data_IF_486550014041
#
_entry.id   IF_486550014041
#
_cell.length_a   1.000
_cell.length_b   1.000
_cell.length_c   1.000
_cell.angle_alpha   90.00
_cell.angle_beta   90.00
_cell.angle_gamma   90.00
#
_symmetry.space_group_name_H-M   'P 1'
#
loop_
_entity.id
_entity.type
_entity.pdbx_description
1 polymer ?
#
# COMPACT_ATOMS: atom_id res chain seq x y z
N UNK A 1 -17.84 1.11 30.89
CA UNK A 1 -17.00 0.39 30.08
C UNK A 1 -17.70 -0.01 28.80
N UNK A 2 -17.50 1.04 27.48
CA UNK A 2 -17.87 0.00 26.21
C UNK A 2 -16.83 -0.05 25.61
N UNK A 3 -17.21 -1.80 25.66
CA UNK A 3 -15.86 -1.97 24.85
C UNK A 3 -15.62 -2.04 23.74
N UNK A 4 -14.71 -1.36 22.92
CA UNK A 4 -14.55 -1.10 21.83
C UNK A 4 -14.28 -2.39 20.75
N UNK A 5 -14.99 -2.95 20.19
CA UNK A 5 -14.52 -3.90 19.73
C UNK A 5 -13.69 -4.00 18.28
N UNK A 6 -12.83 -5.09 18.10
CA UNK A 6 -11.98 -4.99 16.89
C UNK A 6 -12.24 -5.77 15.78
N UNK A 7 -12.56 -5.22 14.36
CA UNK A 7 -11.92 -6.42 13.31
C UNK A 7 -10.90 -5.94 12.67
N UNK A 8 -10.04 -7.33 12.85
CA UNK A 8 -8.71 -7.32 11.82
C UNK A 8 -9.26 -8.10 10.76
N UNK A 9 -8.81 -7.63 9.72
CA UNK A 9 -8.70 -7.62 8.18
C UNK A 9 -7.69 -8.40 7.71
N UNK A 10 -7.18 -9.32 6.92
CA UNK A 10 -6.56 -9.57 5.78
C UNK A 10 -6.67 -9.75 4.50
N UNK A 11 -6.36 -8.96 3.57
CA UNK A 11 -7.62 -8.78 2.10
C UNK A 11 -6.29 -9.47 1.42
N UNK A 12 -7.06 -11.09 0.74
CA UNK A 12 -6.60 -11.66 -0.50
C UNK A 12 -7.14 -11.12 -1.82
N UNK A 13 -6.31 -11.02 -2.53
CA UNK A 13 -7.02 -9.93 -4.16
C UNK A 13 -7.49 -8.81 -3.26
N UNK A 14 -6.88 -8.31 -3.34
CA UNK A 14 -7.39 -6.72 -2.16
C UNK A 14 -7.92 -6.12 -3.62
N UNK A 15 -7.58 -5.62 -4.48
CA UNK A 15 -7.46 -4.81 -5.77
C UNK A 15 -7.82 -3.25 -4.87
N UNK A 16 -8.49 -2.44 -4.70
CA UNK A 16 -8.61 -1.30 -4.27
C UNK A 16 -8.40 -1.59 -2.91
N UNK A 17 -8.90 -2.21 -2.35
CA UNK A 17 -8.89 -2.23 -0.79
C UNK A 17 -10.31 -2.05 -0.62
N UNK A 18 -11.47 -2.08 -1.13
CA UNK A 18 -12.69 -2.21 -1.03
C UNK A 18 -13.57 -2.44 -0.01
N UNK A 19 -12.86 -3.88 0.78
CA UNK A 19 -13.46 -4.70 1.61
C UNK A 19 -13.00 -3.69 3.32
N UNK A 20 -11.67 -3.35 3.14
CA UNK A 20 -11.22 -2.21 4.22
C UNK A 20 -11.79 -0.59 4.25
N UNK A 21 -11.83 -0.82 2.92
CA UNK A 21 -13.01 0.59 2.79
C UNK A 21 -14.45 0.69 3.28
N UNK A 22 -14.97 -0.41 3.23
CA UNK A 22 -16.18 -0.82 3.74
C UNK A 22 -16.35 -0.70 5.22
N UNK A 23 -15.61 -1.29 5.63
CA UNK A 23 -15.49 -1.75 7.27
C UNK A 23 -15.06 -0.82 8.10
N UNK A 24 -14.03 0.29 7.25
CA UNK A 24 -13.97 1.89 7.62
C UNK A 24 -15.18 2.93 7.91
N UNK A 25 -15.94 2.50 7.13
CA UNK A 25 -17.41 3.19 6.84
C UNK A 25 -18.21 3.03 7.54
N UNK A 26 -18.37 1.59 8.44
CA UNK A 26 -18.95 1.38 9.63
C UNK A 26 -18.36 1.08 10.56
N UNK A 27 -17.13 1.51 10.90
CA UNK A 27 -17.26 2.14 12.43
C UNK A 27 -17.60 2.67 13.08
N UNK A 28 -18.28 3.68 13.01
CA UNK A 28 -18.69 4.86 13.94
C UNK A 28 -20.54 3.92 13.83
N UNK A 29 -20.89 3.60 12.95
CA UNK A 29 -22.38 2.36 13.06
C UNK A 29 -22.30 1.37 13.96
N UNK A 30 -21.10 0.87 13.98
CA UNK A 30 -21.55 -0.29 14.73
C UNK A 30 -20.35 -0.55 15.76
N UNK A 31 -19.79 0.56 16.54
CA UNK A 31 -19.11 0.63 17.98
C UNK A 31 -17.37 0.05 17.69
N UNK A 32 -17.14 -0.59 16.00
CA UNK A 32 -15.73 -1.48 16.05
C UNK A 32 -14.99 -0.32 15.58
N UNK A 33 -13.41 -1.05 15.60
CA UNK A 33 -12.54 -0.08 15.07
C UNK A 33 -11.83 -1.34 14.12
N UNK A 34 -11.59 -0.85 12.65
CA UNK A 34 -11.12 -1.84 11.68
C UNK A 34 -9.72 -1.81 11.42
N UNK A 35 -9.24 -2.83 11.67
CA UNK A 35 -7.52 -2.90 11.77
C UNK A 35 -7.05 -3.82 10.45
N UNK A 36 -6.33 -3.22 9.52
CA UNK A 36 -5.99 -3.80 8.28
C UNK A 36 -4.54 -4.89 8.89
N UNK A 37 -4.08 -5.80 8.80
CA UNK A 37 -3.51 -6.77 9.27
C UNK A 37 -2.19 -6.82 8.13
N UNK A 38 -2.98 -6.64 6.86
CA UNK A 38 -1.91 -6.63 5.96
C UNK A 38 -3.39 -6.78 4.41
N UNK A 39 -2.35 -6.97 2.76
CA UNK A 39 -2.94 -7.59 1.99
C UNK A 39 -1.94 -8.18 1.04
N UNK A 40 -3.08 -9.13 0.08
CA UNK A 40 -2.35 -9.48 -0.91
C UNK A 40 -2.55 -9.19 -2.18
N UNK A 41 -2.05 -8.61 -3.04
CA UNK A 41 -2.12 -8.57 -4.42
C UNK A 41 -1.14 -8.36 -5.48
N UNK A 42 -0.99 -8.68 -6.64
CA UNK A 42 0.31 -8.55 -7.63
C UNK A 42 0.44 -7.73 -8.73
N UNK A 43 -1.23 -7.05 -8.56
CA UNK A 43 -1.70 -6.04 -9.99
C UNK A 43 -0.93 -4.42 -9.41
N UNK A 44 -0.24 -4.38 -10.10
CA UNK A 44 0.80 -2.61 -9.92
C UNK A 44 -0.03 -1.82 -9.72
N UNK A 45 -1.44 -1.63 -10.53
CA UNK A 45 -2.04 -0.26 -10.17
C UNK A 45 -3.00 -0.63 -9.28
N UNK A 46 -3.15 -1.81 -8.98
CA UNK A 46 -4.36 -1.51 -7.76
C UNK A 46 -3.93 -1.55 -6.31
N UNK A 47 -1.81 -2.10 -6.58
CA UNK A 47 -1.47 -2.21 -5.44
C UNK A 47 -0.87 -0.59 -5.38
N UNK A 48 -0.69 0.51 -6.15
CA UNK A 48 -0.65 1.35 -6.17
C UNK A 48 -1.59 2.56 -5.80
N UNK A 49 -2.78 2.22 -6.26
CA UNK A 49 -4.21 2.87 -5.86
C UNK A 49 -4.45 2.63 -4.40
N UNK A 50 -4.78 1.40 -4.23
CA UNK A 50 -4.78 0.66 -2.76
C UNK A 50 -3.68 1.48 -1.56
N UNK A 51 -2.33 1.57 -1.64
CA UNK A 51 -1.46 2.59 -1.13
C UNK A 51 -2.20 3.68 -0.90
N UNK A 52 -2.90 4.78 -1.84
CA UNK A 52 -2.87 6.13 -1.97
C UNK A 52 -4.47 6.23 -1.27
N UNK A 53 -5.32 5.28 -1.34
CA UNK A 53 -6.65 5.16 -1.00
C UNK A 53 -6.18 5.24 0.76
N UNK A 54 -5.56 4.20 0.81
CA UNK A 54 -5.86 3.70 2.38
C UNK A 54 -4.50 4.48 3.61
N UNK A 55 -3.52 4.88 2.65
CA UNK A 55 -1.97 5.78 3.11
C UNK A 55 -1.70 6.87 3.00
N UNK A 56 -2.21 7.57 1.67
CA UNK A 56 -2.22 8.48 0.92
C UNK A 56 -0.94 8.50 0.16
N UNK A 57 -0.88 9.54 -0.59
CA UNK A 57 0.41 10.00 -1.32
C UNK A 57 1.83 9.98 -1.21
N UNK A 58 2.77 9.73 -1.90
CA UNK A 58 4.26 9.52 -1.13
C UNK A 58 4.82 10.49 -2.87
N UNK A 59 5.81 11.22 -2.47
CA UNK A 59 6.60 11.74 -3.18
C UNK A 59 7.88 10.59 -4.17
N UNK A 60 8.30 11.23 -5.14
CA UNK A 60 8.98 10.34 -5.52
C UNK A 60 10.40 9.82 -4.69
N UNK A 61 10.45 8.48 -5.05
CA UNK A 61 11.80 8.19 -4.60
C UNK A 61 13.26 8.98 -5.08
N UNK A 62 13.96 9.50 -4.25
CA UNK A 62 15.33 10.21 -4.42
C UNK A 62 16.22 9.69 -3.56
N UNK A 63 16.39 9.47 -2.46
CA UNK A 63 17.55 8.84 -1.55
C UNK A 63 18.03 7.16 -2.59
N UNK A 64 17.42 6.34 -3.01
CA UNK A 64 17.38 5.13 -4.25
C UNK A 64 17.67 5.22 -5.39
N UNK A 65 18.67 4.62 -5.76
CA UNK A 65 19.10 4.87 -7.37
C UNK A 65 18.25 3.94 -8.00
N UNK A 66 17.95 4.63 -9.47
CA UNK A 66 16.65 3.96 -10.18
C UNK A 66 17.24 2.18 -10.19
N UNK A 67 19.14 1.86 -10.25
CA UNK A 67 19.59 0.79 -10.99
C UNK A 67 19.31 0.13 -9.51
N UNK A 68 19.04 0.61 -8.55
CA UNK A 68 18.74 -0.41 -7.27
C UNK A 68 17.30 -0.55 -6.86
N UNK A 69 16.23 0.45 -7.28
CA UNK A 69 14.94 0.24 -7.30
C UNK A 69 14.21 -0.69 -8.53
N UNK A 70 15.10 -0.88 -9.41
CA UNK A 70 14.65 -1.83 -10.29
C UNK A 70 15.27 -3.22 -9.84
N UNK A 71 16.59 -3.15 -9.12
CA UNK A 71 17.09 -4.38 -8.55
C UNK A 71 15.89 -4.98 -7.29
N UNK A 72 15.66 -3.97 -6.43
CA UNK A 72 14.15 -4.53 -5.36
C UNK A 72 13.14 -5.17 -6.18
N UNK A 73 12.23 -4.43 -7.25
CA UNK A 73 11.17 -4.76 -7.95
C UNK A 73 11.37 -5.84 -8.47
N UNK A 74 12.29 -6.23 -9.10
CA UNK A 74 12.50 -7.34 -10.26
C UNK A 74 12.79 -8.52 -9.00
N UNK A 75 13.03 -8.47 -7.96
CA UNK A 75 12.57 -9.60 -7.19
C UNK A 75 11.28 -10.44 -6.66
N UNK A 76 10.02 -9.93 -7.35
CA UNK A 76 8.88 -9.81 -6.94
C UNK A 76 8.30 -10.20 -7.90
N UNK A 77 6.80 -10.55 -7.97
CA UNK A 77 6.27 -11.45 -8.75
C UNK A 77 4.71 -9.97 -9.03
N UNK A 78 5.23 -9.14 -9.83
CA UNK A 78 4.21 -8.16 -10.19
C UNK A 78 3.84 -8.66 -11.03
N UNK A 79 1.81 -7.85 -11.69
CA UNK A 79 1.53 -7.95 -13.18
C UNK A 79 1.09 -6.69 -13.33
N UNK A 80 1.44 -6.17 -14.86
CA UNK A 80 0.89 -4.91 -15.66
C UNK A 80 -0.52 -4.82 -15.82
N UNK A 81 -1.34 -6.37 -15.76
CA UNK A 81 -2.55 -6.69 -16.42
C UNK A 81 -3.49 -7.17 -16.26
N UNK A 82 -3.29 -7.30 -14.58
CA UNK A 82 -4.20 -8.64 -13.94
C UNK A 82 -4.13 -9.62 -13.64
N UNK A 83 -3.20 -10.50 -14.96
CA UNK A 83 -3.48 -11.82 -15.15
C UNK A 83 -2.08 -12.44 -15.39
N UNK A 84 -1.16 -11.62 -16.26
CA UNK A 84 0.34 -12.06 -16.37
C UNK A 84 1.17 -11.51 -15.48
N UNK A 85 2.32 -11.95 -15.30
CA UNK A 85 3.37 -12.07 -14.77
C UNK A 85 4.35 -10.55 -15.73
N UNK A 86 4.73 -9.56 -15.59
CA UNK A 86 5.26 -8.68 -15.63
C UNK A 86 6.72 -9.33 -16.51
N UNK A 87 7.61 -9.01 -17.53
CA UNK A 87 8.84 -9.66 -18.07
C UNK A 87 10.07 -9.54 -16.86
N UNK A 88 10.94 -9.92 -16.84
CA UNK A 88 12.31 -9.44 -16.31
C UNK A 88 12.88 -8.20 -16.60
N UNK A 89 12.49 -7.87 -17.74
CA UNK A 89 13.52 -6.29 -18.06
C UNK A 89 11.75 -5.13 -17.91
N UNK A 90 11.03 -5.65 -17.55
CA UNK A 90 10.00 -4.36 -17.18
C UNK A 90 9.97 -3.02 -16.49
N UNK A 91 10.79 -3.32 -15.52
CA UNK A 91 11.15 -2.38 -14.52
C UNK A 91 12.02 -1.76 -14.99
N UNK A 92 13.49 -1.92 -15.61
CA UNK A 92 13.97 -1.31 -16.90
C UNK A 92 13.79 -0.71 -18.00
N UNK A 93 12.45 -1.09 -18.43
CA UNK A 93 12.17 -0.32 -19.67
C UNK A 93 11.23 0.94 -18.91
N UNK A 94 10.78 1.38 -17.99
CA UNK A 94 10.34 2.21 -17.53
C UNK A 94 10.65 3.54 -17.81
N UNK A 95 10.64 4.82 -17.72
CA UNK A 95 11.05 6.09 -17.79
C UNK A 95 11.55 6.01 -16.20
N UNK A 96 12.93 6.67 -15.58
CA UNK A 96 13.44 6.56 -14.37
C UNK A 96 12.68 7.76 -13.85
N UNK A 97 11.75 8.65 -13.99
CA UNK A 97 10.80 9.84 -13.33
C UNK A 97 9.45 8.52 -12.92
N UNK A 98 9.32 7.84 -13.64
CA UNK A 98 8.32 7.06 -13.63
C UNK A 98 8.90 5.91 -12.86
N UNK A 99 9.65 5.39 -12.73
CA UNK A 99 9.85 4.37 -11.81
C UNK A 99 10.13 4.82 -10.28
N UNK A 100 10.98 6.20 -10.07
CA UNK A 100 11.02 6.78 -8.91
C UNK A 100 9.53 6.82 -8.29
N UNK A 101 8.25 7.63 -9.33
CA UNK A 101 7.29 8.15 -8.68
C UNK A 101 6.49 6.69 -7.92
N UNK A 102 6.69 5.44 -9.02
CA UNK A 102 5.67 4.14 -8.72
C UNK A 102 6.65 3.28 -7.20
N UNK A 103 7.85 3.27 -7.66
CA UNK A 103 8.26 2.79 -6.30
C UNK A 103 8.40 2.70 -4.90
N UNK A 104 8.11 3.73 -4.70
CA UNK A 104 7.61 4.29 -3.05
C UNK A 104 6.47 3.64 -2.36
N UNK A 105 5.74 3.66 -3.64
CA UNK A 105 4.25 2.65 -3.35
C UNK A 105 4.63 1.15 -3.22
N UNK A 106 5.24 0.65 -4.08
CA UNK A 106 5.10 -0.64 -4.65
C UNK A 106 6.48 -1.38 -3.41
N UNK A 107 7.54 -1.07 -2.89
CA UNK A 107 8.63 -1.30 -2.10
C UNK A 107 7.73 -1.04 -0.43
N UNK A 108 6.95 -0.30 -0.41
CA UNK A 108 5.94 0.22 0.96
C UNK A 108 4.94 -0.96 0.98
N UNK A 109 4.36 -1.69 0.21
CA UNK A 109 3.31 -2.58 0.09
C UNK A 109 4.49 -4.04 0.59
N UNK A 110 5.58 -4.30 0.22
CA UNK A 110 6.00 -5.05 0.36
C UNK A 110 6.99 -5.54 1.38
N UNK A 111 7.29 -4.10 2.23
CA UNK A 111 8.36 -4.07 3.02
C UNK A 111 7.71 -3.18 4.26
N UNK A 112 7.40 -3.71 5.35
CA UNK A 112 7.13 -3.31 6.75
C UNK A 112 8.30 -2.05 6.96
N UNK A 113 9.12 -2.34 7.05
CA UNK A 113 10.37 -1.34 7.64
C UNK A 113 10.13 -0.04 6.62
N UNK A 114 10.39 -0.21 5.30
CA UNK A 114 9.90 0.93 4.57
C UNK A 114 8.50 1.32 4.74
N UNK A 115 7.40 0.80 4.67
CA UNK A 115 6.47 1.37 5.27
C UNK A 115 6.28 2.25 5.88
N UNK A 116 6.68 2.04 7.23
CA UNK A 116 7.02 2.83 8.07
C UNK A 116 7.58 3.83 8.20
N UNK A 117 8.64 3.92 7.67
CA UNK A 117 9.42 5.13 7.40
C UNK A 117 8.93 6.36 6.07
N UNK A 118 7.80 5.43 5.75
CA UNK A 118 6.88 5.95 4.79
C UNK A 118 5.64 6.88 5.08
N UNK A 119 5.21 6.37 6.10
CA UNK A 119 3.86 6.16 6.48
C UNK A 119 4.09 6.80 8.10
N UNK A 120 4.58 6.07 8.65
CA UNK A 120 4.87 6.58 10.14
C UNK A 120 4.46 7.42 11.06
N UNK A 121 4.52 8.96 10.33
CA UNK A 121 4.39 10.05 10.89
C UNK A 121 2.73 10.31 10.93
N UNK A 122 2.00 9.23 9.53
CA UNK A 122 0.71 9.70 9.10
C UNK A 122 -0.29 8.99 9.46
N UNK A 123 0.25 8.05 9.77
CA UNK A 123 -0.66 7.01 10.58
C UNK A 123 -0.89 7.63 12.04
N UNK A 124 -0.07 7.96 12.76
CA UNK A 124 -0.30 9.03 14.18
C UNK A 124 -0.80 10.14 13.96
N UNK A 125 -1.26 11.02 12.93
CA UNK A 125 -1.85 12.23 12.89
C UNK A 125 -3.11 11.65 12.46
N UNK A 126 -3.66 10.60 11.69
CA UNK A 126 -4.69 10.34 10.95
C UNK A 126 -5.33 9.80 12.40
N UNK A 127 -4.72 8.72 13.48
CA UNK A 127 -5.22 8.45 14.95
C UNK A 127 -5.79 9.77 15.22
N UNK A 128 -4.63 10.70 15.70
CA UNK A 128 -5.39 11.86 15.88
C UNK A 128 -6.57 12.79 16.11
N UNK A 129 -6.62 12.41 14.18
CA UNK A 129 -7.62 13.02 13.60
C UNK A 129 -8.65 12.42 14.03
N UNK A 130 -9.54 11.01 14.33
CA UNK A 130 -10.32 10.49 14.46
C UNK A 130 -10.54 10.49 16.11
N UNK A 131 -9.92 10.77 16.97
CA UNK A 131 -9.82 10.80 18.35
C UNK A 131 -10.33 12.25 19.01
N UNK A 132 -10.60 13.22 18.14
CA UNK A 132 -10.75 14.61 18.14
C UNK A 132 -12.61 14.82 17.63
#
# INVERSE_FOLDING_TARGET
MFFMKFITIYEMFAGLGSQYLALKNLESKFNFKAVSLGSCDFYIDAIISYMIIHYGTLKLEDEISNEKQIEILSKYKFSNDSKKLVSSNYFKKLNPTKLSKIFPYLYAYLNNDYFHKMYGERERERERERES
#
